data_IF_968933982609
#
_entry.id   IF_968933982609
#
_cell.length_a   1.000
_cell.length_b   1.000
_cell.length_c   1.000
_cell.angle_alpha   90.00
_cell.angle_beta   90.00
_cell.angle_gamma   90.00
#
_symmetry.space_group_name_H-M   'P 1'
#
loop_
_entity.id
_entity.type
_entity.pdbx_description
1 polymer ?
#
# COMPACT_ATOMS: atom_id res chain seq x y z
N UNK A 1 -1.93 -34.29 53.99
CA UNK A 1 -0.65 -33.88 53.26
C UNK A 1 -1.53 -32.81 52.20
N UNK A 2 -0.88 -31.61 52.45
CA UNK A 2 -2.01 -30.86 51.30
C UNK A 2 -0.98 -30.71 50.46
N UNK A 3 -1.22 -30.78 49.39
CA UNK A 3 -0.77 -30.80 47.68
C UNK A 3 -0.06 -29.28 47.77
N UNK A 4 0.44 -28.75 48.04
CA UNK A 4 1.26 -27.73 47.44
C UNK A 4 2.05 -28.11 46.13
N UNK A 5 1.06 -27.76 45.16
CA UNK A 5 1.50 -27.75 43.83
C UNK A 5 2.17 -26.23 43.62
N UNK A 6 3.46 -26.73 43.27
CA UNK A 6 4.59 -25.83 43.06
C UNK A 6 4.29 -25.02 41.77
N UNK A 7 3.50 -25.21 41.35
CA UNK A 7 2.75 -24.07 39.80
C UNK A 7 1.47 -23.69 40.06
N UNK A 8 1.40 -22.71 40.05
CA UNK A 8 -0.36 -21.94 39.96
C UNK A 8 -1.00 -22.50 38.66
N UNK A 9 -1.86 -23.30 38.70
CA UNK A 9 -2.52 -23.62 37.54
C UNK A 9 -3.59 -22.95 37.05
N UNK A 10 -4.19 -21.79 37.64
CA UNK A 10 -5.05 -21.09 37.56
C UNK A 10 -3.94 -19.88 36.54
N UNK A 11 -3.17 -19.61 36.83
CA UNK A 11 -2.36 -18.25 36.31
C UNK A 11 -2.08 -19.02 34.82
N UNK A 12 -1.62 -20.36 34.53
CA UNK A 12 -1.23 -21.16 33.50
C UNK A 12 -3.04 -20.87 32.72
N UNK A 13 -4.28 -21.10 33.10
CA UNK A 13 -5.36 -20.96 32.89
C UNK A 13 -5.58 -19.56 32.20
N UNK A 14 -5.31 -18.90 32.91
CA UNK A 14 -5.20 -17.28 32.56
C UNK A 14 -4.52 -16.92 31.19
N UNK A 15 -3.33 -17.89 31.42
CA UNK A 15 -2.17 -17.40 30.28
C UNK A 15 -3.08 -17.60 28.74
N UNK A 16 -3.60 -18.80 28.94
CA UNK A 16 -3.97 -19.70 27.70
C UNK A 16 -5.28 -19.35 27.66
N UNK A 17 -6.28 -18.41 28.14
CA UNK A 17 -7.76 -17.57 27.48
C UNK A 17 -6.94 -16.75 27.31
N UNK A 18 -5.75 -15.77 27.52
CA UNK A 18 -5.08 -14.31 26.78
C UNK A 18 -4.33 -15.09 25.57
N UNK A 19 -4.05 -16.20 25.17
CA UNK A 19 -3.37 -17.04 23.88
C UNK A 19 -5.12 -17.07 23.02
N UNK A 20 -6.09 -17.53 23.21
CA UNK A 20 -6.89 -18.31 23.09
C UNK A 20 -7.52 -16.72 22.14
N UNK A 21 -8.08 -16.10 22.82
CA UNK A 21 -8.39 -14.53 22.62
C UNK A 21 -7.53 -13.55 21.95
N UNK A 22 -6.23 -13.86 21.69
CA UNK A 22 -5.73 -12.95 20.86
C UNK A 22 -5.09 -13.45 19.50
N UNK A 23 -5.14 -15.07 19.43
CA UNK A 23 -5.54 -15.63 18.43
C UNK A 23 -7.04 -15.53 17.38
N UNK A 24 -8.03 -15.33 17.60
CA UNK A 24 -9.44 -15.12 17.59
C UNK A 24 -9.28 -13.49 17.11
N UNK A 25 -8.73 -12.73 18.04
CA UNK A 25 -8.59 -11.18 17.33
C UNK A 25 -7.55 -11.36 15.86
N UNK A 26 -6.37 -12.28 16.18
CA UNK A 26 -5.60 -12.50 14.92
C UNK A 26 -6.08 -12.72 13.93
N UNK A 27 -7.04 -14.14 13.93
CA UNK A 27 -7.40 -14.47 12.68
C UNK A 27 -8.82 -13.44 11.98
N UNK A 28 -9.35 -12.43 13.01
CA UNK A 28 -10.07 -11.28 12.42
C UNK A 28 -9.35 -10.73 11.73
N UNK A 29 -8.24 -9.88 12.41
CA UNK A 29 -7.54 -9.28 11.48
C UNK A 29 -7.05 -9.66 10.38
N UNK A 30 -6.56 -11.26 9.85
CA UNK A 30 -5.83 -11.30 8.79
C UNK A 30 -7.37 -11.61 7.61
N UNK A 31 -8.29 -11.85 7.89
CA UNK A 31 -9.62 -11.42 7.84
C UNK A 31 -9.67 -10.35 6.51
N UNK A 32 -9.92 -9.15 7.62
CA UNK A 32 -9.86 -8.11 7.12
C UNK A 32 -8.47 -7.67 6.13
N UNK A 33 -7.44 -8.02 6.58
CA UNK A 33 -6.38 -7.49 5.98
C UNK A 33 -6.51 -8.12 4.39
N UNK A 34 -6.71 -9.42 4.04
CA UNK A 34 -6.98 -10.29 2.87
C UNK A 34 -8.31 -9.14 2.15
N UNK A 35 -9.16 -9.11 2.60
CA UNK A 35 -10.25 -8.33 2.04
C UNK A 35 -9.79 -6.45 1.56
N UNK A 36 -8.88 -6.08 2.46
CA UNK A 36 -8.04 -4.83 1.82
C UNK A 36 -7.27 -5.37 0.45
N UNK A 37 -6.32 -6.33 0.38
CA UNK A 37 -5.51 -7.14 -0.79
C UNK A 37 -6.48 -7.24 -1.75
N UNK A 38 -7.51 -7.52 -1.36
CA UNK A 38 -8.36 -7.96 -3.13
C UNK A 38 -8.98 -6.66 -3.59
N UNK A 39 -9.76 -5.95 -2.40
CA UNK A 39 -10.42 -4.71 -2.93
C UNK A 39 -9.33 -3.76 -3.58
N UNK A 40 -7.79 -3.79 -2.98
CA UNK A 40 -6.81 -2.44 -3.65
C UNK A 40 -6.54 -3.68 -4.90
N UNK A 41 -6.31 -4.46 -5.60
CA UNK A 41 -6.37 -5.17 -6.49
C UNK A 41 -7.62 -4.82 -7.34
N UNK A 42 -8.53 -4.91 -7.05
CA UNK A 42 -9.69 -4.25 -7.54
C UNK A 42 -10.32 -3.07 -8.14
N UNK A 43 -9.49 -2.52 -7.53
CA UNK A 43 -9.57 -0.54 -7.30
C UNK A 43 -8.54 -0.01 -8.63
N UNK A 44 -7.40 -0.78 -8.39
CA UNK A 44 -6.20 -0.73 -9.13
C UNK A 44 -6.37 -0.91 -10.63
N UNK A 45 -7.26 -2.14 -10.52
CA UNK A 45 -7.98 -2.88 -12.41
C UNK A 45 -8.90 -2.10 -12.86
N UNK A 46 -9.49 -1.54 -11.76
CA UNK A 46 -10.93 -1.05 -12.46
C UNK A 46 -9.95 1.06 -13.01
N UNK A 47 -9.24 1.19 -12.30
CA UNK A 47 -8.44 2.09 -12.74
C UNK A 47 -7.97 2.16 -13.61
N UNK A 48 -7.05 0.86 -14.36
CA UNK A 48 -6.46 0.60 -15.75
C UNK A 48 -7.56 0.88 -16.68
N UNK A 49 -8.41 0.56 -16.24
CA UNK A 49 -9.50 0.19 -17.41
C UNK A 49 -10.14 0.95 -17.52
N UNK A 50 -10.52 2.50 -16.85
CA UNK A 50 -10.96 3.54 -16.80
C UNK A 50 -12.38 3.87 -16.55
N UNK A 51 -12.65 2.74 -15.39
CA UNK A 51 -13.93 2.24 -15.08
C UNK A 51 -14.17 2.80 -13.85
N UNK A 52 -14.46 4.80 -14.07
CA UNK A 52 -14.26 5.56 -12.70
C UNK A 52 -15.59 4.68 -11.83
N UNK A 53 -16.74 4.65 -12.10
CA UNK A 53 -18.08 4.22 -10.80
C UNK A 53 -17.19 3.24 -10.26
N UNK A 54 -16.69 2.10 -10.74
CA UNK A 54 -16.64 0.57 -9.78
C UNK A 54 -15.23 1.19 -8.96
N UNK A 55 -14.04 1.91 -9.64
CA UNK A 55 -12.76 2.56 -9.02
C UNK A 55 -13.53 3.67 -7.64
N UNK A 56 -14.60 4.09 -7.95
CA UNK A 56 -14.97 5.07 -6.40
C UNK A 56 -15.59 3.71 -5.40
N UNK A 57 -16.67 3.26 -6.39
CA UNK A 57 -17.17 1.99 -5.20
C UNK A 57 -15.78 1.61 -4.45
N UNK A 58 -14.63 1.25 -5.24
CA UNK A 58 -14.12 0.11 -4.39
C UNK A 58 -12.84 0.87 -3.07
N UNK A 59 -12.81 1.89 -4.03
CA UNK A 59 -12.27 3.52 -3.34
C UNK A 59 -12.98 3.12 -1.43
N UNK A 60 -14.14 3.69 -2.10
CA UNK A 60 -15.10 3.58 -0.45
C UNK A 60 -14.58 2.29 0.30
N UNK A 61 -14.98 0.97 0.03
CA UNK A 61 -15.13 -0.19 0.48
C UNK A 61 -13.76 -0.15 0.95
N UNK A 62 -12.20 -0.04 0.31
CA UNK A 62 -11.61 -0.23 1.27
C UNK A 62 -10.95 1.00 2.35
N UNK A 63 -11.43 2.22 1.95
CA UNK A 63 -11.10 2.71 3.25
C UNK A 63 -12.08 2.45 4.40
N UNK A 64 -13.04 1.62 3.68
CA UNK A 64 -14.02 1.38 5.53
C UNK A 64 -13.10 0.34 6.26
N UNK A 65 -12.78 -0.52 5.02
CA UNK A 65 -12.58 -2.00 5.34
C UNK A 65 -10.80 -1.40 5.79
N UNK A 66 -9.55 -0.50 5.77
CA UNK A 66 -8.31 -0.17 6.27
C UNK A 66 -9.08 0.47 7.65
N UNK A 67 -10.11 1.51 7.95
CA UNK A 67 -10.20 1.84 9.14
C UNK A 67 -10.74 1.13 10.31
N UNK A 68 -11.71 -0.40 9.94
CA UNK A 68 -11.89 -1.27 10.64
C UNK A 68 -10.39 -2.28 10.86
N UNK A 69 -9.70 -2.54 9.92
CA UNK A 69 -8.18 -3.26 10.37
C UNK A 69 -7.40 -2.62 11.48
N UNK A 70 -7.67 -0.64 11.01
CA UNK A 70 -6.53 0.09 12.15
C UNK A 70 -7.21 0.02 13.11
N UNK A 71 -8.35 0.14 13.66
CA UNK A 71 -9.05 -0.03 15.01
C UNK A 71 -8.65 -1.23 15.49
N UNK A 72 -9.03 -2.76 14.67
CA UNK A 72 -8.65 -4.02 15.12
C UNK A 72 -6.60 -3.89 16.17
N UNK A 73 -5.79 -3.67 15.09
CA UNK A 73 -4.62 -3.34 15.19
C UNK A 73 -4.36 -2.50 16.74
N UNK A 74 -5.35 -1.38 16.54
CA UNK A 74 -5.38 -0.34 18.00
C UNK A 74 -5.14 -1.16 19.29
N UNK A 75 -6.51 -2.11 19.17
CA UNK A 75 -7.08 -2.82 20.73
C UNK A 75 -6.44 -3.52 20.90
N UNK A 76 -5.80 -4.29 20.20
CA UNK A 76 -4.58 -5.55 20.19
C UNK A 76 -3.31 -5.28 20.00
N UNK A 77 -2.56 -5.02 21.41
CA UNK A 77 -0.94 -4.35 20.78
C UNK A 77 -0.22 -6.00 20.15
N UNK A 78 0.58 -5.68 19.32
CA UNK A 78 1.25 -6.92 18.86
C UNK A 78 0.44 -7.19 17.05
N UNK A 79 -1.05 -6.99 17.20
CA UNK A 79 -1.44 -7.41 15.98
C UNK A 79 -1.04 -6.65 14.98
N UNK A 80 -0.97 -4.89 14.47
CA UNK A 80 -0.06 -3.81 13.61
C UNK A 80 1.32 -4.46 13.39
N UNK A 81 2.22 -5.41 14.29
CA UNK A 81 4.08 -5.68 13.65
C UNK A 81 3.42 -6.76 13.26
N UNK A 82 2.65 -7.72 12.79
CA UNK A 82 2.27 -8.75 12.45
C UNK A 82 2.49 -8.27 10.58
N UNK A 83 2.65 -8.79 9.58
CA UNK A 83 3.55 -9.14 8.42
C UNK A 83 2.72 -8.94 7.46
N UNK A 84 0.99 -9.35 7.71
CA UNK A 84 -0.21 -9.28 7.03
C UNK A 84 -0.79 -7.36 7.15
N UNK A 85 -0.76 -7.12 8.43
CA UNK A 85 -1.25 -5.83 8.64
C UNK A 85 -0.28 -4.86 7.46
N UNK A 86 1.31 -4.67 7.48
CA UNK A 86 1.84 -4.30 6.84
C UNK A 86 1.72 -4.21 5.43
N UNK A 87 1.69 -5.59 4.93
CA UNK A 87 1.41 -6.09 3.13
C UNK A 87 -0.39 -5.18 2.93
N UNK A 88 -1.11 -5.27 3.96
CA UNK A 88 -2.71 -4.74 3.55
C UNK A 88 -2.59 -2.92 3.45
N UNK A 89 -1.35 -2.61 4.54
CA UNK A 89 -1.35 -1.23 4.44
C UNK A 89 -0.89 -0.68 3.23
N UNK A 90 0.49 -1.17 2.43
CA UNK A 90 1.13 -0.74 1.21
C UNK A 90 0.02 -0.52 0.22
N UNK A 91 -0.25 -2.29 0.57
CA UNK A 91 -0.99 -2.48 -1.25
C UNK A 91 -2.75 -1.19 -0.91
N UNK A 92 -2.79 -0.57 0.37
CA UNK A 92 -4.19 0.51 0.48
C UNK A 92 -3.56 1.39 -0.08
N UNK A 93 -2.32 2.26 0.41
CA UNK A 93 -2.02 3.26 0.17
C UNK A 93 -1.08 3.43 -1.22
N UNK A 94 -0.61 2.24 -1.97
CA UNK A 94 -0.72 2.41 -3.28
C UNK A 94 -1.67 2.34 -4.49
N UNK A 95 -2.90 1.91 -4.08
CA UNK A 95 -4.01 1.62 -4.24
C UNK A 95 -4.71 2.67 -4.51
N UNK A 96 -5.04 3.65 -3.42
CA UNK A 96 -5.01 5.22 -3.08
C UNK A 96 -4.43 5.98 -3.82
N UNK A 97 -3.20 5.89 -3.74
CA UNK A 97 -1.97 7.02 -4.25
C UNK A 97 -2.71 7.05 -5.80
N UNK A 98 -2.78 5.63 -6.70
CA UNK A 98 -2.99 5.83 -8.08
C UNK A 98 -4.38 6.49 -8.32
N UNK A 99 -5.36 6.19 -7.51
CA UNK A 99 -6.69 6.85 -7.49
C UNK A 99 -6.43 8.17 -7.36
N UNK A 100 -6.04 9.45 -6.83
CA UNK A 100 -5.89 10.50 -6.28
C UNK A 100 -4.84 11.09 -7.47
N UNK A 101 -3.74 10.03 -7.93
CA UNK A 101 -2.96 10.67 -9.22
C UNK A 101 -3.91 10.66 -10.74
N UNK A 102 -4.50 9.82 -10.61
CA UNK A 102 -5.44 9.62 -11.54
C UNK A 102 -6.62 10.86 -11.88
N UNK A 103 -7.52 10.51 -10.60
CA UNK A 103 -8.14 11.79 -10.23
C UNK A 103 -8.04 13.60 -10.18
N UNK A 104 -6.92 13.34 -9.27
CA UNK A 104 -6.82 15.10 -9.20
C UNK A 104 -5.19 15.83 -9.07
N UNK A 105 -4.47 14.22 -10.04
CA UNK A 105 -2.69 14.74 -10.36
C UNK A 105 -1.98 15.20 -8.91
N UNK A 106 -2.62 14.50 -8.22
CA UNK A 106 -1.82 14.54 -6.52
C UNK A 106 -1.70 13.39 -6.34
N UNK A 107 -1.09 12.85 -5.05
CA UNK A 107 -0.74 11.94 -4.17
C UNK A 107 -2.14 12.36 -3.32
N UNK A 108 -2.42 11.33 -2.14
CA UNK A 108 -3.15 11.27 -1.02
C UNK A 108 -2.03 11.66 0.11
N UNK A 109 -2.32 12.46 0.84
CA UNK A 109 -1.34 12.44 2.38
C UNK A 109 -1.61 11.30 3.18
N UNK A 110 -0.56 11.24 3.85
CA UNK A 110 -0.26 10.07 4.98
C UNK A 110 -1.78 10.24 6.10
N UNK A 111 -1.80 11.69 6.00
CA UNK A 111 -2.99 12.07 7.06
C UNK A 111 -4.47 11.81 6.43
N UNK A 112 -4.91 12.17 5.25
CA UNK A 112 -5.78 11.44 4.43
C UNK A 112 -6.00 9.86 4.64
N UNK A 113 -4.73 9.14 4.66
CA UNK A 113 -5.06 7.85 4.67
C UNK A 113 -4.93 7.35 6.32
N UNK A 114 -4.91 8.01 7.10
CA UNK A 114 -4.83 7.72 8.44
C UNK A 114 -3.80 6.21 8.31
N UNK A 115 -2.35 6.53 7.86
CA UNK A 115 -1.43 5.66 7.92
C UNK A 115 0.19 6.08 8.88
N UNK A 116 0.72 5.48 8.99
CA UNK A 116 2.23 5.69 9.65
C UNK A 116 2.97 5.99 8.81
N UNK A 117 4.20 6.80 8.71
CA UNK A 117 5.14 6.94 8.03
C UNK A 117 6.11 6.00 7.04
N UNK A 118 5.75 4.65 7.88
CA UNK A 118 6.62 3.65 7.16
C UNK A 118 5.32 3.21 6.06
N UNK A 119 4.26 2.64 6.70
CA UNK A 119 3.21 1.99 5.56
C UNK A 119 3.21 3.04 4.53
N UNK A 120 3.35 4.08 4.31
CA UNK A 120 3.29 5.41 3.95
C UNK A 120 3.81 5.44 2.63
N UNK A 121 5.28 5.11 3.13
CA UNK A 121 6.06 5.30 2.08
C UNK A 121 6.55 3.87 1.48
N UNK A 122 6.19 3.00 1.95
CA UNK A 122 6.10 1.60 1.35
C UNK A 122 5.29 1.52 0.56
N UNK A 123 3.95 2.03 0.30
CA UNK A 123 2.75 1.78 -0.56
C UNK A 123 3.28 3.33 -1.58
N UNK A 124 3.99 4.24 -1.66
CA UNK A 124 4.07 4.94 -2.53
C UNK A 124 5.27 4.49 -2.98
N UNK A 125 6.33 3.85 -2.68
CA UNK A 125 7.19 3.62 -3.75
C UNK A 125 6.72 2.59 -4.73
N UNK A 126 5.95 1.55 -4.43
CA UNK A 126 4.79 0.72 -5.42
C UNK A 126 4.30 1.11 -6.25
N UNK A 127 3.71 2.54 -6.23
CA UNK A 127 2.73 3.49 -6.91
C UNK A 127 3.40 3.55 -8.50
N UNK A 128 5.05 3.82 -8.50
CA UNK A 128 5.85 4.17 -9.42
C UNK A 128 5.84 2.82 -10.45
N UNK A 129 5.63 1.39 -10.06
CA UNK A 129 5.10 0.76 -11.13
C UNK A 129 3.98 0.74 -11.38
N UNK A 130 2.82 0.56 -10.88
CA UNK A 130 1.58 1.08 -11.51
C UNK A 130 1.35 2.28 -12.54
N UNK A 131 2.22 3.37 -12.25
CA UNK A 131 1.95 4.80 -12.80
C UNK A 131 2.92 4.31 -14.08
N UNK A 132 4.20 3.38 -13.91
CA UNK A 132 4.60 2.98 -15.81
C UNK A 132 3.71 2.16 -15.94
N UNK A 133 2.68 1.37 -15.69
CA UNK A 133 2.22 0.84 -16.30
C UNK A 133 0.73 1.56 -17.27
N UNK A 134 0.55 2.56 -16.24
CA UNK A 134 -0.24 3.58 -16.75
C UNK A 134 0.11 4.13 -18.14
N UNK A 135 1.52 5.00 -17.74
CA UNK A 135 2.15 5.53 -19.06
C UNK A 135 2.13 4.44 -20.29
N UNK A 136 2.70 2.91 -20.08
CA UNK A 136 2.54 2.17 -21.53
C UNK A 136 1.25 1.86 -21.76
N UNK A 137 0.15 2.01 -20.98
CA UNK A 137 -1.51 1.57 -21.78
C UNK A 137 -1.73 3.48 -22.17
N UNK A 138 -1.70 4.59 -22.14
CA UNK A 138 -1.86 5.70 -22.61
C UNK A 138 -1.03 5.92 -23.80
N UNK A 139 0.12 5.83 -23.79
CA UNK A 139 1.10 5.48 -25.16
C UNK A 139 0.25 4.65 -25.94
N UNK A 140 -0.20 3.44 -26.03
CA UNK A 140 -0.80 2.48 -26.94
C UNK A 140 -2.10 3.33 -27.17
N UNK A 141 -2.67 4.20 -26.76
CA UNK A 141 -3.89 5.10 -26.56
C UNK A 141 -3.65 5.98 -27.80
N UNK A 142 -2.85 6.59 -28.14
CA UNK A 142 -1.85 7.61 -28.51
C UNK A 142 -1.55 8.89 -27.60
N UNK A 143 -2.07 8.44 -26.38
CA UNK A 143 -1.87 9.89 -25.62
C UNK A 143 -0.51 9.93 -25.05
N UNK A 144 0.19 10.35 -25.50
CA UNK A 144 1.77 10.35 -24.95
C UNK A 144 1.85 11.80 -24.15
N UNK A 145 1.00 12.92 -24.44
CA UNK A 145 1.26 14.05 -23.28
C UNK A 145 1.39 13.35 -21.70
N UNK A 146 0.41 12.30 -21.64
CA UNK A 146 -0.24 11.87 -20.43
C UNK A 146 1.24 11.34 -20.21
N UNK A 147 2.33 10.49 -21.01
CA UNK A 147 3.43 9.69 -20.01
C UNK A 147 4.03 10.24 -19.89
N UNK A 148 4.36 11.85 -20.86
CA UNK A 148 5.15 12.75 -20.29
C UNK A 148 5.42 13.16 -18.76
N UNK A 149 3.83 13.52 -18.55
CA UNK A 149 3.05 13.84 -17.43
C UNK A 149 3.31 13.06 -15.91
N UNK A 150 3.41 11.85 -16.59
CA UNK A 150 3.47 10.49 -15.71
C UNK A 150 5.13 10.66 -15.11
N UNK A 151 6.38 10.38 -16.33
CA UNK A 151 7.51 10.46 -16.03
C UNK A 151 8.02 11.54 -15.23
N UNK A 152 7.53 13.27 -15.73
CA UNK A 152 7.77 14.38 -14.59
C UNK A 152 7.47 13.98 -12.76
N UNK A 153 5.83 13.45 -12.71
CA UNK A 153 5.81 13.47 -11.44
C UNK A 153 6.32 11.91 -10.54
N UNK A 154 6.86 11.09 -11.55
CA UNK A 154 7.93 10.24 -11.14
C UNK A 154 9.03 10.58 -10.49
N UNK A 155 9.51 11.69 -11.56
CA UNK A 155 10.76 12.06 -11.28
C UNK A 155 10.81 12.42 -10.11
N UNK A 156 9.79 13.67 -9.74
CA UNK A 156 9.37 14.53 -8.90
C UNK A 156 9.40 13.81 -7.38
N UNK A 157 8.77 12.68 -7.57
CA UNK A 157 8.70 11.81 -6.40
C UNK A 157 10.19 10.91 -5.81
N UNK A 158 10.91 11.07 -6.85
CA UNK A 158 12.03 10.31 -6.75
C UNK A 158 12.74 10.82 -5.86
N UNK A 159 13.23 12.50 -6.80
CA UNK A 159 13.93 13.36 -6.28
C UNK A 159 13.49 14.03 -4.47
N UNK A 160 12.21 13.93 -3.79
CA UNK A 160 12.08 13.94 -2.65
C UNK A 160 12.42 12.62 -1.65
N UNK A 161 12.12 11.54 -2.61
CA UNK A 161 12.66 10.41 -1.57
C UNK A 161 14.59 10.23 -1.58
N UNK A 162 14.91 10.55 -2.33
CA UNK A 162 16.65 10.93 -2.40
C UNK A 162 16.76 11.82 -0.82
N UNK A 163 16.58 12.95 -0.58
CA UNK A 163 16.49 13.17 0.41
C UNK A 163 16.14 12.87 2.04
N UNK A 164 15.29 11.25 1.90
CA UNK A 164 15.40 10.55 2.60
C UNK A 164 16.43 9.86 3.10
N UNK A 165 17.22 9.79 4.64
CA UNK A 165 18.33 8.66 4.91
C UNK A 165 17.70 6.88 5.40
N UNK A 166 17.21 6.63 4.03
CA UNK A 166 16.69 5.06 4.24
C UNK A 166 17.75 4.19 4.47
N UNK A 167 17.44 3.27 5.86
CA UNK A 167 18.32 2.67 6.33
C UNK A 167 18.45 1.34 5.12
N UNK A 168 18.96 0.42 5.39
CA UNK A 168 19.24 -1.01 4.80
C UNK A 168 17.99 -1.90 5.37
N UNK A 169 17.18 -2.36 4.39
CA UNK A 169 15.97 -2.58 4.45
C UNK A 169 14.73 -2.96 3.91
N UNK A 170 13.58 -3.28 3.97
CA UNK A 170 12.42 -3.71 2.64
C UNK A 170 12.20 -1.80 1.97
N UNK A 171 12.23 -0.82 2.94
CA UNK A 171 11.86 0.19 2.24
C UNK A 171 12.91 0.73 1.03
N UNK A 172 14.38 0.67 1.66
CA UNK A 172 15.60 0.54 0.69
C UNK A 172 14.81 -0.32 -0.14
N UNK A 173 15.20 -1.50 -0.51
CA UNK A 173 14.97 -2.15 -1.56
C UNK A 173 13.71 -1.28 -2.42
N UNK A 174 12.32 -0.89 -1.90
CA UNK A 174 11.29 -0.22 -2.74
C UNK A 174 11.80 0.66 -3.10
N UNK A 175 12.33 1.73 -2.65
CA UNK A 175 13.20 2.70 -2.53
C UNK A 175 13.94 2.91 -3.99
N UNK A 176 14.79 1.80 -4.09
CA UNK A 176 15.31 1.53 -5.35
C UNK A 176 14.63 0.86 -6.91
N UNK A 177 13.63 0.09 -6.25
CA UNK A 177 12.70 -0.05 -7.41
C UNK A 177 11.89 1.44 -7.94
N UNK A 178 11.45 2.24 -7.55
CA UNK A 178 11.25 3.86 -8.09
C UNK A 178 12.39 3.86 -8.92
N UNK A 179 13.75 3.68 -8.58
CA UNK A 179 14.83 4.38 -9.78
C UNK A 179 14.52 3.69 -11.10
N UNK A 180 14.36 2.51 -11.12
CA UNK A 180 14.52 1.74 -12.22
C UNK A 180 13.26 1.75 -13.18
N UNK A 181 12.15 1.99 -12.36
CA UNK A 181 10.79 2.48 -12.53
C UNK A 181 10.66 3.94 -13.60
N UNK A 182 11.26 4.87 -13.02
CA UNK A 182 11.62 6.29 -13.42
C UNK A 182 12.29 6.12 -14.64
N UNK A 183 13.84 5.48 -14.90
CA UNK A 183 14.40 5.14 -16.05
C UNK A 183 13.28 4.26 -17.49
N UNK A 184 12.35 3.51 -16.81
CA UNK A 184 11.73 2.70 -17.70
C UNK A 184 11.03 4.06 -18.20
N UNK A 185 10.79 5.00 -17.37
CA UNK A 185 9.69 5.79 -18.10
C UNK A 185 10.23 7.33 -18.74
N UNK A 186 11.31 7.06 -18.89
CA UNK A 186 12.93 8.08 -19.51
C UNK A 186 13.02 7.34 -20.67
N UNK A 187 12.89 6.00 -21.04
CA UNK A 187 13.26 5.60 -22.14
C UNK A 187 12.12 5.46 -22.65
N UNK A 188 10.67 5.17 -22.54
CA UNK A 188 9.19 5.39 -23.37
C UNK A 188 9.54 6.70 -23.81
N UNK A 189 9.62 7.54 -23.19
CA UNK A 189 9.79 9.28 -23.67
C UNK A 189 10.52 9.65 -24.57
N UNK A 190 11.99 9.16 -24.46
CA UNK A 190 12.77 9.07 -25.31
C UNK A 190 12.08 8.47 -26.37
N UNK A 191 12.12 7.32 -26.96
CA UNK A 191 11.59 6.66 -27.93
C UNK A 191 10.24 7.71 -28.48
N UNK A 192 9.29 7.46 -27.78
CA UNK A 192 8.41 9.05 -28.02
C UNK A 192 9.02 10.18 -28.83
N UNK A 193 9.47 10.75 -28.56
CA UNK A 193 10.42 12.20 -29.10
C UNK A 193 10.81 11.50 -30.08
N UNK A 194 12.20 10.43 -30.25
CA UNK A 194 12.68 10.30 -31.23
C UNK A 194 11.85 9.86 -32.70
N UNK A 195 10.74 9.12 -32.52
CA UNK A 195 9.56 9.29 -33.36
C UNK A 195 8.90 10.00 -34.09
N UNK A 196 8.84 11.38 -33.63
CA UNK A 196 8.56 12.88 -34.04
C UNK A 196 9.37 13.07 -34.81
N UNK A 197 10.55 12.85 -35.15
CA UNK A 197 11.68 13.00 -36.07
C UNK A 197 11.65 12.17 -37.41
#
# INVERSE_FOLDING_TARGET
>A
MVKTTMINTKEFRQMQKELEGFDEERESAIATSRKILHLSKQLIYALHRDDRQKAKKMLSLITLSFAEARKQAQKTPGLASEGFFRVASQEYVEACSLYWFITEKRLATRDELETTTEEYLLGVCDVAGELVRLAVNRIIKGDMNSACAIRDFVSELYSLLLEFSFRNGDLRKKFDSVKYNLQKLEDLVLQIKMQKK
#
